data_IF_073662483401
#
_entry.id   IF_073662483401
#
_cell.length_a   1.000
_cell.length_b   1.000
_cell.length_c   1.000
_cell.angle_alpha   90.00
_cell.angle_beta   90.00
_cell.angle_gamma   90.00
#
_symmetry.space_group_name_H-M   'P 1'
#
loop_
_entity.id
_entity.type
_entity.pdbx_description
1 polymer ?
#
# COMPACT_ATOMS: atom_id res chain seq x y z
N UNK A 1 10.99 7.93 -26.63
CA UNK A 1 10.05 8.21 -25.26
C UNK A 1 10.27 7.87 -23.95
N UNK A 2 9.79 8.52 -22.56
CA UNK A 2 10.43 8.06 -21.79
C UNK A 2 9.72 6.49 -20.94
N UNK A 3 10.25 5.57 -20.56
CA UNK A 3 9.64 4.66 -19.95
C UNK A 3 8.11 4.96 -18.85
N UNK A 4 8.52 5.74 -18.39
CA UNK A 4 7.60 6.15 -17.68
C UNK A 4 6.25 6.78 -18.42
N UNK A 5 6.47 7.51 -19.60
CA UNK A 5 5.46 8.17 -19.95
C UNK A 5 3.87 6.66 -20.96
N UNK A 6 4.36 5.54 -20.42
CA UNK A 6 3.70 4.19 -21.02
C UNK A 6 2.92 3.86 -19.29
N UNK A 7 3.23 4.05 -17.87
CA UNK A 7 2.89 3.83 -16.53
C UNK A 7 1.30 4.48 -16.95
N UNK A 8 0.35 3.55 -16.65
CA UNK A 8 -0.93 3.92 -15.79
C UNK A 8 -0.79 5.13 -14.81
N UNK A 9 -0.17 4.92 -13.96
CA UNK A 9 0.12 5.15 -12.64
C UNK A 9 0.71 7.04 -12.88
N UNK A 10 1.81 6.97 -13.36
CA UNK A 10 1.98 8.54 -14.45
C UNK A 10 0.70 8.88 -15.01
N UNK A 11 0.23 8.56 -16.01
CA UNK A 11 -0.73 8.96 -16.70
C UNK A 11 -2.40 9.89 -15.61
N UNK A 12 -2.45 8.64 -15.32
CA UNK A 12 -3.84 8.87 -13.95
C UNK A 12 -2.99 10.53 -12.99
N UNK A 13 -2.14 10.43 -12.43
CA UNK A 13 -1.61 11.07 -12.15
C UNK A 13 -1.89 12.61 -12.87
N UNK A 14 -1.07 12.59 -14.39
CA UNK A 14 -1.22 14.02 -15.15
C UNK A 14 -2.38 14.68 -14.88
N UNK A 15 -3.44 13.08 -15.16
CA UNK A 15 -4.62 13.26 -15.78
C UNK A 15 -5.16 14.22 -14.37
N UNK A 16 -5.31 14.03 -13.19
CA UNK A 16 -5.64 14.48 -12.19
C UNK A 16 -5.01 16.08 -12.04
N UNK A 17 -4.12 16.60 -12.15
CA UNK A 17 -3.25 17.72 -12.20
C UNK A 17 -3.60 18.60 -13.19
N UNK A 18 -4.28 18.15 -14.15
CA UNK A 18 -4.90 18.78 -15.48
C UNK A 18 -6.51 18.71 -14.84
N UNK A 19 -7.29 17.98 -14.36
CA UNK A 19 -8.64 18.07 -13.74
C UNK A 19 -8.61 19.07 -12.31
N UNK A 20 -7.49 19.20 -11.47
CA UNK A 20 -7.99 20.29 -10.57
C UNK A 20 -7.19 21.60 -10.59
N UNK A 21 -6.39 21.47 -11.87
CA UNK A 21 -5.66 22.58 -12.38
C UNK A 21 -7.54 23.67 -13.39
N UNK A 22 -8.05 22.30 -13.57
CA UNK A 22 -9.87 22.86 -14.44
C UNK A 22 -10.87 22.94 -13.59
N UNK A 23 -11.11 22.49 -11.86
CA UNK A 23 -11.93 23.05 -11.08
C UNK A 23 -12.39 24.36 -11.23
N UNK A 24 -13.42 24.02 -11.98
CA UNK A 24 -14.54 25.70 -11.85
C UNK A 24 -15.05 26.17 -10.48
N UNK A 25 -14.09 26.63 -9.69
CA UNK A 25 -14.52 26.94 -8.54
C UNK A 25 -15.35 28.83 -8.26
N UNK A 26 -16.48 28.34 -7.95
CA UNK A 26 -17.50 29.86 -8.34
C UNK A 26 -17.13 30.80 -6.98
N UNK A 27 -15.87 31.08 -6.50
CA UNK A 27 -15.63 32.06 -5.04
C UNK A 27 -14.38 33.09 -5.53
N UNK A 28 -14.41 34.16 -5.11
CA UNK A 28 -13.73 35.39 -5.14
C UNK A 28 -12.60 35.22 -4.27
N UNK A 29 -13.09 34.45 -3.14
CA UNK A 29 -12.48 34.77 -2.37
C UNK A 29 -10.58 33.73 -2.63
N UNK A 30 -9.39 34.47 -2.31
CA UNK A 30 -7.86 34.19 -2.79
C UNK A 30 -7.44 32.97 -2.07
N UNK A 31 -8.24 32.65 -0.70
CA UNK A 31 -7.44 31.75 0.15
C UNK A 31 -8.04 29.98 -1.12
N UNK A 32 -9.58 30.40 -1.60
CA UNK A 32 -9.96 29.24 -2.50
C UNK A 32 -8.69 28.88 -3.65
N UNK A 33 -8.13 30.37 -4.31
CA UNK A 33 -7.38 29.80 -5.51
C UNK A 33 -6.56 29.20 -4.83
N UNK A 34 -5.66 30.09 -3.54
CA UNK A 34 -4.46 29.30 -2.76
C UNK A 34 -4.68 28.14 -2.51
N UNK A 35 -5.96 27.71 -2.19
CA UNK A 35 -6.04 25.74 -1.68
C UNK A 35 -6.38 25.36 -3.27
N UNK A 36 -6.34 25.80 -4.39
CA UNK A 36 -6.99 24.96 -5.43
C UNK A 36 -5.41 24.47 -5.98
N UNK A 37 -4.52 25.92 -6.21
CA UNK A 37 -3.09 25.72 -6.38
C UNK A 37 -2.19 25.24 -5.46
N UNK A 38 -2.78 24.85 -4.17
CA UNK A 38 -1.94 23.66 -3.76
C UNK A 38 -2.23 22.63 -3.58
N UNK A 39 -3.35 22.30 -3.78
CA UNK A 39 -3.76 20.94 -4.84
C UNK A 39 -3.44 20.89 -6.14
N UNK A 40 -3.08 21.47 -7.15
CA UNK A 40 -2.50 21.22 -8.35
C UNK A 40 -1.02 21.01 -8.19
N UNK A 41 -0.41 21.44 -7.33
CA UNK A 41 1.01 21.65 -6.88
C UNK A 41 1.39 19.91 -6.21
N UNK A 42 0.36 19.61 -5.34
CA UNK A 42 0.43 18.43 -4.64
C UNK A 42 0.37 17.37 -5.86
N UNK A 43 -0.47 17.24 -6.93
CA UNK A 43 -1.08 16.59 -7.84
C UNK A 43 0.51 16.46 -9.09
N UNK A 44 0.72 17.71 -9.07
CA UNK A 44 2.36 17.94 -9.76
C UNK A 44 3.18 17.14 -9.04
N UNK A 45 3.81 17.42 -7.90
CA UNK A 45 4.33 16.67 -7.46
C UNK A 45 4.45 15.04 -7.18
N UNK A 46 3.14 14.71 -6.93
CA UNK A 46 2.75 12.85 -7.44
C UNK A 46 3.38 12.98 -8.65
N UNK A 47 2.59 13.69 -9.69
CA UNK A 47 3.47 13.10 -10.74
C UNK A 47 4.77 13.21 -11.39
N UNK A 48 5.51 13.74 -10.60
CA UNK A 48 6.70 13.51 -11.01
C UNK A 48 7.59 12.66 -9.82
N UNK A 49 7.31 12.59 -9.05
CA UNK A 49 7.50 11.33 -8.05
C UNK A 49 7.61 10.07 -8.92
N UNK A 50 6.04 9.63 -9.26
CA UNK A 50 6.07 8.74 -10.49
C UNK A 50 7.27 8.35 -11.18
N UNK A 51 7.15 9.83 -11.92
CA UNK A 51 8.28 9.72 -13.47
C UNK A 51 9.53 9.24 -13.04
N UNK A 52 10.12 9.99 -11.56
CA UNK A 52 11.54 10.00 -11.15
C UNK A 52 11.53 8.33 -10.91
N UNK A 53 10.48 7.48 -9.99
CA UNK A 53 10.52 6.34 -9.26
C UNK A 53 11.05 5.38 -11.11
N UNK A 54 9.68 5.89 -11.94
CA UNK A 54 11.01 4.79 -13.21
C UNK A 54 12.10 4.86 -13.38
N UNK A 55 12.86 6.07 -13.33
CA UNK A 55 14.48 6.25 -13.33
C UNK A 55 15.29 5.98 -12.69
N UNK A 56 14.60 5.06 -11.22
CA UNK A 56 15.78 4.99 -10.09
C UNK A 56 15.93 3.51 -9.70
N UNK A 57 16.98 3.43 -8.86
CA UNK A 57 17.36 1.74 -8.48
C UNK A 57 15.81 1.61 -7.95
N UNK A 58 15.95 -0.07 -7.52
CA UNK A 58 14.86 -0.31 -6.46
C UNK A 58 14.32 0.59 -4.99
N UNK A 59 15.82 0.48 -4.35
CA UNK A 59 15.58 1.18 -3.02
C UNK A 59 15.23 2.85 -2.89
N UNK A 60 15.38 3.39 -4.57
CA UNK A 60 14.94 4.72 -4.87
C UNK A 60 13.63 4.95 -5.10
N UNK A 61 13.07 3.69 -5.70
CA UNK A 61 12.15 3.51 -6.95
C UNK A 61 10.74 3.28 -5.33
N UNK A 62 11.12 2.74 -4.66
CA UNK A 62 10.14 2.62 -2.92
C UNK A 62 10.24 4.25 -2.33
N UNK A 63 11.10 4.66 -2.13
CA UNK A 63 11.04 5.88 -1.80
C UNK A 63 9.88 7.17 -2.86
N UNK A 64 10.49 7.00 -3.36
CA UNK A 64 9.49 7.64 -4.52
C UNK A 64 8.32 7.65 -5.22
N UNK A 65 7.72 6.21 -4.71
CA UNK A 65 6.46 5.64 -4.81
C UNK A 65 6.24 5.86 -3.65
N UNK A 66 6.09 5.94 -2.37
CA UNK A 66 5.81 6.56 -0.87
C UNK A 66 5.67 8.04 -0.90
N UNK A 67 6.46 8.99 -1.55
CA UNK A 67 6.33 10.39 -1.72
C UNK A 67 5.43 10.93 -2.59
N UNK A 68 5.08 10.07 -3.50
CA UNK A 68 3.82 10.17 -4.07
C UNK A 68 2.63 9.85 -3.68
N UNK A 69 2.29 8.58 -2.59
CA UNK A 69 1.60 8.58 -2.19
C UNK A 69 0.80 9.88 -1.75
N UNK A 70 2.34 10.47 -0.40
CA UNK A 70 2.27 11.54 0.34
C UNK A 70 2.20 12.64 -0.25
N UNK A 71 1.90 12.62 -1.34
CA UNK A 71 1.35 14.04 -2.65
C UNK A 71 0.09 13.57 -2.57
N UNK A 72 -0.40 12.23 -3.26
CA UNK A 72 -1.91 12.65 -3.10
C UNK A 72 -2.67 12.29 -1.92
N UNK A 73 -2.46 12.33 -1.01
CA UNK A 73 -3.03 12.31 0.45
C UNK A 73 -3.09 13.70 0.67
N UNK A 74 -2.20 14.94 0.32
CA UNK A 74 -1.92 16.44 0.39
C UNK A 74 -2.95 16.72 -0.52
N UNK A 75 -2.80 16.49 -1.90
CA UNK A 75 -3.75 16.88 -3.18
C UNK A 75 -5.51 16.69 -2.44
N UNK A 76 -5.80 15.84 -1.90
CA UNK A 76 -7.24 15.35 -1.10
C UNK A 76 -7.46 16.83 -0.23
N UNK A 77 -6.46 16.44 1.26
CA UNK A 77 -7.00 17.41 2.02
C UNK A 77 -7.21 18.95 1.59
N UNK A 78 -6.49 19.10 0.43
CA UNK A 78 -6.43 20.63 -0.11
C UNK A 78 -7.89 20.40 -0.96
N UNK A 79 -8.52 19.39 -1.52
CA UNK A 79 -9.82 19.32 -2.46
C UNK A 79 -10.64 19.88 -1.40
N UNK A 80 -10.78 19.15 -0.11
CA UNK A 80 -11.49 19.07 1.18
C UNK A 80 -11.24 20.49 1.91
N UNK A 81 -10.85 21.28 1.60
CA UNK A 81 -10.40 22.80 2.46
C UNK A 81 -11.09 23.69 0.82
N UNK A 82 -11.10 23.27 -0.40
CA UNK A 82 -11.60 23.75 -1.55
C UNK A 82 -13.52 24.15 -1.30
N UNK A 83 -13.33 22.73 -0.75
CA UNK A 83 -15.34 22.10 -0.57
C UNK A 83 -15.40 23.08 0.60
N UNK A 84 -14.39 22.84 1.82
CA UNK A 84 -15.11 23.72 2.70
C UNK A 84 -15.38 25.48 2.49
N UNK A 85 -14.27 25.70 2.14
CA UNK A 85 -14.12 27.46 1.71
C UNK A 85 -15.28 27.53 1.21
N UNK A 86 -15.85 27.07 -0.01
CA UNK A 86 -17.10 27.13 -1.20
C UNK A 86 -18.33 26.63 -0.41
N UNK A 87 -18.24 26.09 0.48
CA UNK A 87 -19.80 25.75 1.02
C UNK A 87 -20.04 24.35 0.33
N UNK A 88 -19.36 24.01 -0.42
CA UNK A 88 -20.02 22.62 -1.86
C UNK A 88 -19.35 21.81 -0.89
N UNK A 89 -20.70 20.47 -0.92
CA UNK A 89 -20.32 18.98 -0.75
C UNK A 89 -19.29 18.83 -1.48
N UNK A 90 -18.70 17.77 -0.76
CA UNK A 90 -17.14 17.28 -0.96
C UNK A 90 -17.39 16.36 -2.37
N UNK A 91 -19.10 15.36 -2.25
CA UNK A 91 -19.50 15.07 -3.79
C UNK A 91 -19.49 16.04 -5.14
N UNK A 92 -19.05 17.08 -5.12
CA UNK A 92 -18.69 17.76 -6.07
C UNK A 92 -17.17 17.53 -7.04
N UNK A 93 -16.81 17.33 -5.71
CA UNK A 93 -15.36 17.11 -6.14
C UNK A 93 -14.79 14.81 -6.67
N UNK A 94 -16.03 14.30 -6.46
CA UNK A 94 -15.92 13.32 -6.42
C UNK A 94 -14.73 12.32 -7.74
N UNK A 95 -15.04 13.27 -9.01
CA UNK A 95 -14.59 12.56 -10.15
C UNK A 95 -12.60 12.85 -9.51
N UNK A 96 -12.14 13.81 -9.11
CA UNK A 96 -10.72 14.38 -8.49
C UNK A 96 -10.56 13.27 -7.24
N UNK A 97 -11.12 12.71 -6.34
CA UNK A 97 -11.26 11.91 -5.50
C UNK A 97 -10.97 10.49 -5.94
N UNK A 98 -11.86 10.32 -7.06
CA UNK A 98 -11.77 8.57 -7.50
C UNK A 98 -10.30 8.74 -8.19
N UNK A 99 -10.45 9.85 -8.93
CA UNK A 99 -9.26 9.89 -9.44
C UNK A 99 -7.65 9.74 -8.28
N UNK A 100 -7.82 10.35 -7.64
CA UNK A 100 -6.72 10.37 -6.49
C UNK A 100 -6.88 8.27 -5.79
N UNK A 101 -7.77 8.16 -5.59
CA UNK A 101 -7.42 6.60 -4.70
C UNK A 101 -7.20 5.87 -6.06
N UNK A 102 -7.82 5.60 -7.53
CA UNK A 102 -7.58 4.91 -8.59
C UNK A 102 -5.76 5.14 -8.86
N UNK A 103 -5.46 6.65 -8.86
CA UNK A 103 -3.52 6.39 -8.31
C UNK A 103 -2.83 6.10 -7.37
N UNK A 104 -3.73 5.95 -6.18
CA UNK A 104 -2.45 5.56 -4.96
C UNK A 104 -3.28 3.95 -5.23
N UNK A 105 -4.14 2.97 -5.83
CA UNK A 105 -4.30 1.69 -6.21
C UNK A 105 -3.34 1.35 -6.61
N UNK A 106 -3.15 2.17 -8.07
CA UNK A 106 -2.01 1.31 -8.68
C UNK A 106 -0.55 1.84 -8.19
N UNK A 107 -0.12 3.02 -7.57
CA UNK A 107 1.18 3.15 -6.91
C UNK A 107 1.52 2.26 -6.12
N UNK A 108 0.13 1.68 -5.09
CA UNK A 108 0.26 0.58 -4.03
C UNK A 108 0.61 -0.79 -4.59
N UNK A 109 -0.19 -0.90 -6.17
CA UNK A 109 0.40 -2.17 -6.68
C UNK A 109 2.09 -1.99 -7.30
N UNK A 110 2.48 -0.91 -7.52
CA UNK A 110 3.95 -1.01 -7.72
C UNK A 110 4.60 -1.00 -6.81
N UNK A 111 4.34 -0.37 -5.56
CA UNK A 111 4.95 -0.96 -4.61
C UNK A 111 4.95 -2.66 -4.20
N UNK A 112 3.86 -3.22 -4.10
CA UNK A 112 3.31 -4.58 -3.83
C UNK A 112 4.46 -5.31 -4.83
N UNK A 113 4.52 -5.27 -6.16
CA UNK A 113 5.51 -5.97 -6.81
C UNK A 113 6.77 -5.53 -6.63
N UNK A 114 7.34 -4.69 -6.03
CA UNK A 114 8.90 -3.98 -5.63
C UNK A 114 9.01 -4.61 -4.28
N UNK A 115 8.14 -5.17 -3.15
CA UNK A 115 8.35 -5.77 -2.22
C UNK A 115 8.23 -7.21 -2.64
N UNK A 116 7.41 -7.97 -3.33
CA UNK A 116 7.64 -9.28 -4.23
C UNK A 116 8.15 -9.93 -4.57
N UNK A 117 9.50 -8.92 -5.59
CA UNK A 117 10.92 -9.49 -5.98
C UNK A 117 11.55 -9.13 -4.94
N UNK A 118 11.81 -8.93 -3.66
CA UNK A 118 12.64 -8.98 -2.66
C UNK A 118 12.38 -10.45 -1.84
N UNK A 119 11.50 -10.86 -1.81
CA UNK A 119 10.76 -11.65 -1.21
C UNK A 119 11.47 -13.50 -1.88
N UNK A 120 11.75 -13.49 -2.79
CA UNK A 120 11.44 -14.25 -3.75
C UNK A 120 12.80 -15.24 -3.31
N UNK A 121 12.69 -16.72 -1.98
CA UNK A 121 13.62 -17.20 -1.97
C UNK A 121 14.45 -17.91 -3.00
N UNK A 122 16.52 -18.05 -2.42
CA UNK A 122 17.17 -18.34 -3.44
C UNK A 122 16.76 -19.56 -4.37
N UNK A 123 16.62 -19.43 -5.64
CA UNK A 123 16.37 -20.58 -6.75
C UNK A 123 17.35 -22.03 -6.13
N UNK A 124 16.29 -22.76 -5.61
CA UNK A 124 17.87 -24.25 -5.10
C UNK A 124 18.67 -24.28 -6.66
N UNK A 125 19.77 -24.15 -6.20
CA UNK A 125 21.03 -24.44 -7.60
C UNK A 125 20.79 -26.08 -7.23
N UNK A 126 19.86 -26.46 -8.70
CA UNK A 126 19.84 -27.93 -9.41
C UNK A 126 21.02 -27.91 -9.51
N UNK A 127 22.29 -28.94 -8.38
CA UNK A 127 23.38 -28.90 -8.62
C UNK A 127 23.65 -30.44 -7.90
N UNK A 128 22.94 -31.52 -8.12
CA UNK A 128 23.65 -32.86 -7.91
C UNK A 128 22.64 -33.51 -6.35
N UNK A 129 23.22 -34.44 -5.91
CA UNK A 129 23.38 -35.21 -6.32
C UNK A 129 23.18 -36.68 -7.28
N UNK A 130 23.72 -37.07 -7.93
CA UNK A 130 23.35 -39.00 -8.43
C UNK A 130 23.56 -39.62 -7.04
N UNK A 131 22.82 -40.28 -6.67
CA UNK A 131 22.37 -41.51 -5.91
C UNK A 131 21.32 -42.26 -6.37
N UNK A 132 21.18 -43.50 -7.26
CA UNK A 132 20.70 -44.25 -7.16
C UNK A 132 20.02 -45.42 -6.17
N UNK A 133 19.15 -45.02 -5.64
CA UNK A 133 18.74 -46.17 -4.56
C UNK A 133 17.22 -47.00 -4.90
N UNK A 134 16.76 -47.44 -5.14
CA UNK A 134 16.20 -48.79 -5.95
C UNK A 134 14.37 -48.22 -4.81
N UNK A 135 13.40 -48.18 -5.34
CA UNK A 135 12.03 -48.14 -4.08
C UNK A 135 11.40 -49.40 -4.22
N UNK A 136 11.50 -50.13 -2.81
CA UNK A 136 10.84 -51.07 -2.25
C UNK A 136 9.60 -50.84 -2.04
N UNK A 137 8.66 -52.01 -2.88
CA UNK A 137 7.10 -51.30 -2.85
C UNK A 137 6.64 -52.14 -1.46
N UNK A 138 5.40 -51.70 -0.78
CA UNK A 138 4.62 -52.19 -1.15
C UNK A 138 3.78 -52.27 0.24
N UNK A 139 2.61 -51.51 0.02
CA UNK A 139 1.65 -51.66 0.87
C UNK A 139 1.04 -52.68 1.92
N UNK A 140 0.55 -52.43 3.01
CA UNK A 140 -0.73 -53.00 3.86
C UNK A 140 -0.57 -54.05 4.48
N UNK A 141 -0.60 -53.91 5.92
CA UNK A 141 -1.69 -54.85 6.49
C UNK A 141 -1.93 -54.05 7.96
N UNK A 142 -3.39 -53.57 8.16
CA UNK A 142 -3.89 -53.22 9.28
C UNK A 142 -5.13 -54.31 9.52
N UNK A 143 -5.46 -55.20 10.25
CA UNK A 143 -6.74 -54.32 11.46
C UNK A 143 -5.98 -54.26 12.50
N UNK A 144 -6.53 -53.38 13.60
CA UNK A 144 -7.65 -53.14 15.08
C UNK A 144 -8.06 -54.18 15.87
N UNK A 145 -8.82 -53.93 16.89
CA UNK A 145 -8.77 -52.82 17.71
C UNK A 145 -8.53 -53.40 19.16
N UNK A 146 -8.32 -52.50 20.13
CA UNK A 146 -8.87 -52.36 21.74
C UNK A 146 -8.09 -52.95 22.44
N UNK A 147 -7.72 -52.03 23.82
CA UNK A 147 -8.73 -51.49 24.66
C UNK A 147 -7.69 -50.06 25.75
N UNK A 148 -8.66 -49.68 26.46
CA UNK A 148 -8.31 -48.50 27.26
C UNK A 148 -7.12 -48.42 27.96
N UNK A 149 -7.16 -46.99 28.35
CA UNK A 149 -7.07 -46.39 29.90
C UNK A 149 -7.11 -44.96 30.01
N UNK A 150 -8.54 -44.38 30.69
CA UNK A 150 -9.29 -43.48 30.95
C UNK A 150 -8.23 -42.52 31.83
N UNK A 151 -9.15 -41.06 31.78
CA UNK A 151 -8.03 -39.91 32.25
C UNK A 151 -7.74 -39.60 33.58
N UNK A 152 -7.05 -38.79 34.12
CA UNK A 152 -6.83 -37.95 35.25
C UNK A 152 -6.35 -37.00 35.07
N UNK A 153 -6.44 -35.51 35.38
CA UNK A 153 -7.15 -34.81 35.94
C UNK A 153 -6.41 -34.02 36.82
N UNK A 154 -6.72 -32.83 36.74
CA UNK A 154 -6.40 -32.23 37.54
C UNK A 154 -4.74 -31.43 37.90
N UNK A 155 -3.81 -29.97 37.94
CA UNK A 155 -5.07 -29.00 38.36
C UNK A 155 -3.85 -27.82 38.73
N UNK A 156 -4.59 -26.51 38.74
CA UNK A 156 -3.50 -25.35 39.42
C UNK A 156 -3.12 -24.90 38.03
N UNK A 157 -3.60 -23.25 38.06
CA UNK A 157 -4.08 -22.05 38.98
C UNK A 157 -3.14 -21.26 39.66
N UNK A 158 -3.71 -19.85 39.76
CA UNK A 158 -2.55 -18.70 39.39
C UNK A 158 -2.45 -17.70 38.16
N UNK A 159 -2.60 -16.75 38.26
CA UNK A 159 -2.97 -15.93 39.15
C UNK A 159 -1.99 -14.64 39.78
N UNK A 160 -2.10 -13.56 38.60
CA UNK A 160 -1.81 -12.24 39.62
C UNK A 160 -0.22 -11.86 39.02
N UNK A 161 0.19 -11.04 38.40
CA UNK A 161 -0.48 -9.37 38.84
C UNK A 161 0.79 -8.64 37.87
N UNK A 162 -0.51 -7.21 38.02
CA UNK A 162 0.11 -5.75 37.48
C UNK A 162 1.18 -5.28 38.40
N UNK A 163 1.78 -4.16 38.01
CA UNK A 163 2.51 -3.28 38.78
C UNK A 163 2.60 -2.21 37.72
N UNK A 164 2.25 -1.10 37.84
CA UNK A 164 2.49 0.29 37.77
C UNK A 164 3.28 0.70 39.21
N UNK A 165 3.95 1.49 38.89
CA UNK A 165 4.13 2.71 39.93
C UNK A 165 4.06 4.06 39.21
N UNK A 166 2.83 5.19 39.37
CA UNK A 166 3.64 6.05 40.72
C UNK A 166 4.14 7.08 40.30
N UNK A 167 3.63 8.55 40.42
CA UNK A 167 2.98 9.28 40.72
C UNK A 167 3.78 9.99 41.57
N UNK A 168 4.20 11.40 41.40
CA UNK A 168 4.52 12.09 42.82
C UNK A 168 3.90 13.40 41.56
N UNK A 169 3.53 14.45 42.08
CA UNK A 169 3.49 16.11 43.01
C UNK A 169 4.16 16.93 41.47
#
# INVERSE_FOLDING_TARGET
MAEFETSESWKTTVRLAAAVGRLRVASNLKAVADAQQAAFMAAGEAAGAVAEAATRDRGGQVGRFRDAAGALARCRSWIEVVAELTNEPVAVFDQEIEMIEHANKLIAASLSTLDTRDSRPPRPDSRGPRDGAPRDGGRRDDPRPREDFRPRGGGGGRGKGTSQPGGLR
#
